data_IF_750287518910
#
_entry.id   IF_750287518910
#
_cell.length_a   1.000
_cell.length_b   1.000
_cell.length_c   1.000
_cell.angle_alpha   90.00
_cell.angle_beta   90.00
_cell.angle_gamma   90.00
#
_symmetry.space_group_name_H-M   'P 1'
#
loop_
_entity.id
_entity.type
_entity.pdbx_description
1 polymer ?
#
# COMPACT_ATOMS: atom_id res chain seq x y z
N UNK A 1 7.42 -22.20 -12.83
CA UNK A 1 8.55 -21.77 -12.05
C UNK A 1 8.32 -22.16 -10.53
N UNK A 2 9.26 -22.75 -9.91
CA UNK A 2 9.48 -23.02 -8.45
C UNK A 2 10.20 -22.19 -7.80
N UNK A 3 9.72 -20.68 -7.19
CA UNK A 3 9.91 -20.03 -6.21
C UNK A 3 8.97 -18.90 -5.90
N UNK A 4 8.36 -18.96 -4.76
CA UNK A 4 7.30 -17.98 -4.55
C UNK A 4 7.78 -16.53 -4.14
N UNK A 5 7.33 -15.90 -5.42
CA UNK A 5 8.25 -14.33 -5.04
C UNK A 5 6.82 -13.17 -4.42
N UNK A 6 7.19 -12.44 -3.94
CA UNK A 6 6.12 -11.25 -3.08
C UNK A 6 5.35 -10.93 -4.65
N UNK A 7 3.69 -10.77 -4.64
CA UNK A 7 3.37 -9.97 -5.24
C UNK A 7 3.05 -8.51 -5.23
N UNK A 8 3.78 -7.59 -6.10
CA UNK A 8 3.27 -6.15 -6.11
C UNK A 8 2.32 -5.29 -7.09
N UNK A 9 1.52 -5.16 -6.68
CA UNK A 9 0.31 -4.30 -7.51
C UNK A 9 0.55 -2.83 -6.89
N UNK A 10 0.67 -2.20 -8.42
CA UNK A 10 0.50 -0.66 -8.16
C UNK A 10 -0.10 -0.04 -9.58
N UNK A 11 -1.44 1.19 -9.21
CA UNK A 11 -2.20 1.76 -10.46
C UNK A 11 -1.02 1.65 -11.30
N UNK A 12 -0.12 2.76 -11.10
CA UNK A 12 1.07 3.10 -12.15
C UNK A 12 2.51 2.15 -11.94
N UNK A 13 3.03 1.71 -11.03
CA UNK A 13 4.11 0.96 -10.47
C UNK A 13 3.94 0.45 -9.63
N UNK A 14 4.30 -1.56 -10.15
CA UNK A 14 4.16 -2.00 -9.56
C UNK A 14 5.30 -2.85 -8.37
N UNK A 15 6.34 -2.05 -8.50
CA UNK A 15 7.69 -2.34 -7.92
C UNK A 15 9.05 -1.10 -8.28
N UNK A 16 9.55 -0.56 -7.45
CA UNK A 16 10.96 -0.30 -8.21
C UNK A 16 11.74 -0.23 -6.23
N UNK A 17 13.52 -0.94 -6.62
CA UNK A 17 13.79 -1.60 -5.61
C UNK A 17 15.05 -0.89 -6.60
N UNK A 18 16.45 -0.33 -5.06
CA UNK A 18 18.01 -0.10 -5.42
C UNK A 18 18.08 0.86 -7.26
N UNK A 19 17.05 1.92 -6.82
CA UNK A 19 16.91 2.62 -7.88
C UNK A 19 16.48 4.14 -7.61
N UNK A 20 16.71 5.19 -8.19
CA UNK A 20 16.48 6.57 -7.32
C UNK A 20 15.37 6.55 -8.55
N UNK A 21 14.13 7.22 -7.69
CA UNK A 21 12.89 6.89 -9.00
C UNK A 21 11.75 8.40 -8.23
N UNK A 22 11.31 9.41 -9.33
CA UNK A 22 10.02 10.33 -9.05
C UNK A 22 9.09 10.08 -9.87
N UNK A 23 8.13 9.89 -9.11
CA UNK A 23 6.99 10.22 -9.56
C UNK A 23 6.24 10.97 -9.12
N UNK A 24 5.58 12.01 -10.31
CA UNK A 24 4.90 13.41 -9.68
C UNK A 24 3.58 13.57 -10.74
N UNK A 25 2.86 14.13 -10.00
CA UNK A 25 1.48 14.73 -11.05
C UNK A 25 0.95 12.83 -11.42
N UNK A 26 1.04 11.92 -10.40
CA UNK A 26 0.78 10.50 -11.33
C UNK A 26 -0.58 10.29 -10.82
N UNK A 27 -1.70 9.79 -11.90
CA UNK A 27 -3.11 10.02 -11.80
C UNK A 27 -3.68 8.61 -11.45
N UNK A 28 -4.51 7.72 -10.67
CA UNK A 28 -4.98 6.69 -10.66
C UNK A 28 -6.52 6.36 -10.50
N UNK A 29 -7.28 6.38 -11.78
CA UNK A 29 -8.42 5.77 -11.77
C UNK A 29 -9.25 4.63 -11.96
N UNK A 30 -8.03 3.97 -12.09
CA UNK A 30 -8.57 2.22 -12.18
C UNK A 30 -8.38 1.79 -10.87
N UNK A 31 -9.20 0.23 -10.60
CA UNK A 31 -9.27 -0.23 -9.35
C UNK A 31 -8.12 -0.89 -9.48
N UNK A 32 -7.04 -1.25 -8.34
CA UNK A 32 -5.96 -1.98 -7.52
C UNK A 32 -6.42 -3.01 -6.95
N UNK A 33 -6.62 -4.10 -7.95
CA UNK A 33 -7.35 -4.95 -7.06
C UNK A 33 -6.45 -6.51 -7.77
N UNK A 34 -6.58 -7.65 -6.69
CA UNK A 34 -6.64 -8.86 -6.86
C UNK A 34 -7.40 -9.79 -7.02
N UNK A 35 -8.10 -9.72 -8.54
CA UNK A 35 -9.44 -11.04 -8.89
C UNK A 35 -9.15 -12.47 -8.13
N UNK A 36 -10.39 -13.09 -7.99
CA UNK A 36 -10.27 -14.37 -7.22
C UNK A 36 -9.11 -15.48 -7.88
N UNK A 37 -9.06 -15.12 -9.21
CA UNK A 37 -8.30 -16.58 -10.42
C UNK A 37 -7.10 -16.59 -10.11
N UNK A 38 -6.19 -15.98 -9.29
CA UNK A 38 -4.90 -15.63 -9.47
C UNK A 38 -4.73 -16.57 -7.73
N UNK A 39 -4.32 -17.60 -7.96
CA UNK A 39 -3.40 -18.57 -7.07
C UNK A 39 -2.00 -18.28 -6.27
N UNK A 40 -1.89 -17.45 -5.83
CA UNK A 40 -0.51 -16.88 -5.59
C UNK A 40 -0.54 -17.26 -4.02
N UNK A 41 0.86 -18.81 -4.12
CA UNK A 41 1.34 -19.03 -2.87
C UNK A 41 2.75 -18.07 -2.81
N UNK A 42 2.76 -16.62 -2.50
CA UNK A 42 3.50 -15.59 -2.72
C UNK A 42 3.60 -15.87 -0.94
N UNK A 43 4.85 -14.62 -1.07
CA UNK A 43 5.86 -14.74 0.44
C UNK A 43 4.67 -13.47 1.24
N UNK A 44 4.17 -12.59 0.20
CA UNK A 44 3.81 -10.97 0.52
C UNK A 44 2.77 -10.52 -0.57
N UNK A 45 1.93 -9.91 0.52
CA UNK A 45 1.31 -8.80 -1.25
C UNK A 45 0.94 -7.43 -0.48
N UNK A 46 1.58 -7.01 -2.08
CA UNK A 46 1.81 -5.29 -1.82
C UNK A 46 0.43 -4.76 -2.93
N UNK A 47 -0.04 -4.08 -2.49
CA UNK A 47 -1.39 -3.32 -3.29
C UNK A 47 -1.38 -1.79 -2.82
N UNK A 48 -0.77 -1.11 -3.67
CA UNK A 48 -1.37 0.61 -3.77
C UNK A 48 -1.62 0.93 -4.68
N UNK A 49 -2.68 2.48 -4.65
CA UNK A 49 -3.26 2.97 -5.37
C UNK A 49 -2.10 3.12 -6.43
N UNK A 50 -1.09 3.96 -6.16
CA UNK A 50 -0.17 4.17 -7.04
C UNK A 50 1.23 3.74 -7.29
N UNK A 51 1.92 3.34 -6.43
CA UNK A 51 2.57 2.42 -6.43
C UNK A 51 2.84 1.32 -5.46
N UNK A 52 2.91 0.03 -5.81
CA UNK A 52 3.10 -0.78 -4.67
C UNK A 52 3.90 -1.02 -3.98
N UNK A 53 5.28 -1.07 -4.42
CA UNK A 53 6.44 -1.14 -3.66
C UNK A 53 7.70 -0.65 -3.81
N UNK A 54 8.33 0.25 -3.21
CA UNK A 54 9.18 1.02 -3.21
C UNK A 54 10.45 0.58 -1.84
N UNK A 55 11.82 -0.07 -2.58
CA UNK A 55 12.62 -0.08 -1.43
C UNK A 55 14.44 0.72 -1.88
N UNK A 56 15.23 0.70 -0.90
CA UNK A 56 16.68 0.96 -0.93
C UNK A 56 17.12 1.35 -1.85
N UNK A 57 16.20 2.95 -2.40
CA UNK A 57 16.71 3.85 -2.78
C UNK A 57 16.10 5.46 -2.08
N UNK A 58 16.80 6.29 -2.56
CA UNK A 58 15.91 7.69 -2.28
C UNK A 58 14.86 7.74 -3.51
N UNK A 59 13.77 8.03 -3.40
CA UNK A 59 12.04 7.87 -3.74
C UNK A 59 11.77 9.14 -3.13
N UNK A 60 10.94 9.50 -4.46
CA UNK A 60 10.11 10.88 -4.64
C UNK A 60 8.94 10.64 -4.98
N UNK A 61 7.76 10.41 -4.08
CA UNK A 61 6.13 10.26 -4.65
C UNK A 61 5.74 11.79 -4.35
N UNK A 62 5.31 12.43 -5.27
CA UNK A 62 4.43 13.79 -5.63
C UNK A 62 3.71 14.03 -5.78
N UNK A 63 2.73 15.05 -5.34
CA UNK A 63 1.40 15.74 -5.98
C UNK A 63 0.25 14.69 -6.66
N UNK A 64 0.44 13.42 -6.18
CA UNK A 64 -0.48 11.92 -6.91
C UNK A 64 -1.50 11.45 -6.14
N UNK A 65 -2.43 11.38 -7.07
CA UNK A 65 -3.80 11.39 -6.98
C UNK A 65 -4.11 9.80 -7.18
N UNK A 66 -4.82 9.16 -6.28
CA UNK A 66 -6.08 8.05 -5.89
C UNK A 66 -7.03 7.98 -6.23
N UNK A 67 -7.97 8.11 -7.30
CA UNK A 67 -9.12 7.64 -7.52
C UNK A 67 -9.80 6.57 -8.09
N UNK A 68 -9.12 5.68 -7.99
CA UNK A 68 -9.46 4.57 -8.39
C UNK A 68 -9.36 3.13 -6.72
N UNK A 69 -10.42 2.48 -6.94
CA UNK A 69 -10.19 1.85 -5.36
C UNK A 69 -8.75 0.42 -5.70
N UNK A 70 -8.47 1.00 -4.23
CA UNK A 70 -7.60 -0.10 -3.85
C UNK A 70 -7.81 -1.02 -3.10
N UNK A 71 -8.42 -2.37 -3.66
CA UNK A 71 -8.89 -3.14 -3.36
C UNK A 71 -8.18 -4.90 -2.75
N UNK A 72 -8.72 -5.09 -1.80
CA UNK A 72 -8.08 -6.35 -1.25
C UNK A 72 -9.23 -7.07 -1.53
N UNK A 73 -10.14 -7.77 -2.14
CA UNK A 73 -11.46 -8.16 -2.51
C UNK A 73 -11.44 -9.37 -2.46
N UNK A 74 -12.36 -10.20 -1.97
CA UNK A 74 -13.11 -11.65 -2.00
C UNK A 74 -12.18 -12.57 -3.01
N UNK A 75 -11.56 -13.07 -1.86
CA UNK A 75 -10.71 -14.24 -1.97
C UNK A 75 -11.49 -15.82 -1.67
N UNK A 76 -12.11 -16.11 -2.63
CA UNK A 76 -12.95 -17.63 -2.39
C UNK A 76 -11.51 -18.37 -2.61
N UNK A 77 -11.10 -18.97 -1.38
CA UNK A 77 -10.39 -20.22 -1.44
C UNK A 77 -8.84 -19.55 -1.24
N UNK A 78 -8.27 -19.35 0.36
CA UNK A 78 -7.08 -20.25 0.56
C UNK A 78 -6.10 -19.88 0.14
N UNK A 79 -5.56 -18.30 -0.05
CA UNK A 79 -4.32 -18.11 -0.33
C UNK A 79 -3.36 -18.46 1.07
N UNK A 80 -2.96 -19.76 1.76
CA UNK A 80 -1.85 -19.34 2.32
C UNK A 80 -0.26 -18.52 1.92
N UNK A 81 -0.47 -16.91 2.20
CA UNK A 81 0.27 -16.21 2.46
C UNK A 81 1.33 -16.66 3.73
N UNK A 82 2.60 -17.02 3.26
CA UNK A 82 3.42 -17.25 4.59
C UNK A 82 4.29 -16.00 4.84
N UNK A 83 3.86 -14.83 3.87
CA UNK A 83 4.00 -13.28 4.83
C UNK A 83 3.54 -12.27 5.49
N UNK A 84 3.31 -11.02 4.55
CA UNK A 84 2.21 -10.24 5.12
C UNK A 84 1.77 -9.30 3.79
N UNK A 85 0.83 -8.94 4.25
CA UNK A 85 -0.31 -8.16 3.62
C UNK A 85 -0.20 -6.38 3.59
N UNK A 86 -0.06 -5.73 2.75
CA UNK A 86 0.46 -4.36 2.93
C UNK A 86 -0.62 -3.45 1.80
N UNK A 87 -1.43 -2.80 2.29
CA UNK A 87 -2.10 -1.90 1.22
C UNK A 87 -1.81 -0.20 2.05
N UNK A 88 -2.58 0.13 0.64
CA UNK A 88 -2.13 1.50 0.47
C UNK A 88 -2.69 2.15 -0.05
N UNK A 89 -3.76 3.51 -0.05
CA UNK A 89 -3.73 4.21 -0.80
C UNK A 89 -3.25 4.92 -1.83
N UNK A 90 -1.74 5.13 -1.70
CA UNK A 90 -1.05 5.57 -2.34
C UNK A 90 0.14 4.92 -2.57
N UNK A 91 1.22 4.38 -1.36
CA UNK A 91 2.13 3.23 -1.40
C UNK A 91 1.77 2.36 -0.36
N UNK A 92 1.68 0.86 -0.92
CA UNK A 92 1.64 -0.57 0.03
C UNK A 92 2.53 -0.39 0.94
N UNK A 93 3.80 -0.33 0.83
CA UNK A 93 5.18 -0.33 1.52
C UNK A 93 6.14 0.57 0.90
N UNK A 94 6.63 1.13 1.54
CA UNK A 94 7.89 2.10 1.32
C UNK A 94 9.17 2.21 2.14
N UNK A 95 10.13 1.52 1.81
CA UNK A 95 11.32 1.32 2.46
C UNK A 95 12.60 2.29 1.93
N UNK A 96 12.66 3.53 2.76
CA UNK A 96 14.09 4.18 2.32
C UNK A 96 15.63 3.22 2.90
N UNK A 97 16.33 3.89 1.49
CA UNK A 97 17.86 3.40 2.41
C UNK A 97 18.55 3.18 3.45
N UNK A 98 17.78 4.56 3.85
CA UNK A 98 18.64 5.24 5.67
C UNK A 98 17.88 6.21 5.75
N UNK A 99 17.73 6.99 6.98
CA UNK A 99 17.46 8.11 8.02
C UNK A 99 17.93 9.43 6.46
N UNK A 100 18.70 9.11 6.12
CA UNK A 100 19.69 10.13 4.54
C UNK A 100 19.11 10.13 3.22
N UNK A 101 18.58 8.67 3.24
CA UNK A 101 18.01 8.50 1.92
C UNK A 101 16.81 7.60 2.24
N UNK A 102 15.62 8.61 2.34
CA UNK A 102 14.05 8.48 2.23
C UNK A 102 13.77 8.30 1.07
N UNK A 103 12.47 7.48 1.34
CA UNK A 103 11.55 7.91 0.29
C UNK A 103 10.32 9.53 0.67
N UNK A 104 10.41 9.89 0.07
CA UNK A 104 9.18 11.41 0.53
C UNK A 104 7.87 11.03 -0.52
N UNK A 105 6.75 11.35 0.39
CA UNK A 105 5.71 11.15 -0.21
C UNK A 105 4.80 12.44 0.13
N UNK A 106 4.96 13.50 -0.86
CA UNK A 106 4.58 14.67 -0.33
C UNK A 106 3.40 14.85 -1.02
N UNK A 107 2.00 15.85 -0.83
CA UNK A 107 1.24 16.53 -1.38
C UNK A 107 0.02 14.98 -2.59
N UNK A 108 0.21 14.31 -2.04
CA UNK A 108 -0.79 13.11 -2.20
C UNK A 108 -2.12 13.09 -1.51
N UNK A 109 -3.13 12.41 -2.97
CA UNK A 109 -4.37 12.36 -1.62
C UNK A 109 -4.86 10.81 -2.10
N UNK A 110 -5.50 10.50 -1.30
CA UNK A 110 -6.80 9.08 -1.77
C UNK A 110 -7.91 9.63 -1.25
N UNK A 111 -8.44 9.23 -2.35
CA UNK A 111 -9.99 9.95 -2.51
C UNK A 111 -11.00 9.60 -2.35
N UNK A 112 -10.88 8.00 -2.50
CA UNK A 112 -11.62 6.52 -2.94
C UNK A 112 -11.34 5.91 -1.80
N UNK A 113 -12.37 4.71 -1.46
CA UNK A 113 -12.44 3.93 -0.10
C UNK A 113 -11.29 3.02 -0.55
N UNK A 114 -10.63 2.64 0.44
CA UNK A 114 -10.07 1.60 0.59
C UNK A 114 -10.92 0.51 1.16
N UNK A 115 -11.75 -0.01 -0.01
CA UNK A 115 -12.90 -1.07 0.74
C UNK A 115 -11.70 -2.62 0.93
N UNK A 116 -11.63 -2.93 2.02
CA UNK A 116 -11.71 -4.51 2.75
C UNK A 116 -13.13 -5.01 2.57
N UNK A 117 -13.64 -5.72 1.70
CA UNK A 117 -14.95 -6.60 1.77
C UNK A 117 -15.13 -7.17 2.97
N UNK A 118 -15.60 -6.72 4.43
CA UNK A 118 -15.67 -7.79 5.31
C UNK A 118 -16.77 -8.72 4.93
N UNK A 119 -17.52 -8.58 3.84
CA UNK A 119 -18.21 -9.65 4.17
C UNK A 119 -17.53 -10.82 3.04
N UNK A 120 -16.41 -11.05 2.51
CA UNK A 120 -15.74 -12.29 2.10
C UNK A 120 -15.57 -13.16 3.08
N UNK A 121 -16.14 -14.07 3.38
CA UNK A 121 -16.14 -15.41 4.09
C UNK A 121 -14.81 -16.11 4.20
N UNK A 122 -14.00 -15.71 3.48
CA UNK A 122 -12.69 -16.39 2.73
C UNK A 122 -11.71 -14.99 2.98
N UNK A 123 -11.34 -15.38 3.83
CA UNK A 123 -10.26 -14.57 4.89
C UNK A 123 -8.87 -14.82 3.89
N UNK A 124 -8.08 -13.34 3.76
CA UNK A 124 -6.81 -13.44 3.57
C UNK A 124 -6.41 -13.99 4.70
N UNK A 125 -5.45 -14.91 5.20
CA UNK A 125 -4.60 -15.61 6.35
C UNK A 125 -3.25 -14.61 6.38
N UNK A 126 -3.04 -13.70 6.12
CA UNK A 126 -1.83 -13.07 6.96
C UNK A 126 -1.57 -12.84 8.13
N UNK A 127 0.06 -13.41 8.51
CA UNK A 127 -0.05 -13.42 9.85
C UNK A 127 0.41 -12.13 10.33
N UNK A 128 0.34 -10.93 9.18
CA UNK A 128 0.42 -9.80 9.72
C UNK A 128 -0.43 -8.29 8.47
N UNK A 129 -1.15 -7.68 9.26
CA UNK A 129 -1.51 -6.94 7.74
C UNK A 129 -0.89 -5.37 8.28
N UNK A 130 -1.16 -4.70 7.00
CA UNK A 130 -0.17 -3.14 7.06
C UNK A 130 -1.06 -2.22 6.23
N UNK A 131 -2.27 -1.63 7.14
CA UNK A 131 -3.30 -0.91 5.53
C UNK A 131 -3.40 0.77 6.35
N UNK A 132 -2.75 1.64 5.49
CA UNK A 132 -3.23 3.19 5.52
C UNK A 132 -3.63 3.79 4.50
N UNK A 133 -4.25 4.75 4.93
CA UNK A 133 -5.00 5.78 3.36
C UNK A 133 -4.24 6.36 2.49
N UNK A 134 -2.74 5.96 3.04
CA UNK A 134 -1.87 7.06 1.94
C UNK A 134 -1.01 6.02 2.28
N UNK A 135 -0.17 5.16 2.81
CA UNK A 135 0.97 4.40 3.08
C UNK A 135 0.29 3.10 4.14
N UNK A 136 0.77 1.67 3.81
CA UNK A 136 0.38 0.31 4.70
C UNK A 136 1.99 0.22 5.31
N UNK A 137 3.05 0.49 4.81
CA UNK A 137 4.09 0.36 5.75
C UNK A 137 5.34 1.38 5.54
N UNK A 138 5.65 1.94 6.42
CA UNK A 138 6.69 2.87 5.89
C UNK A 138 8.32 2.86 7.09
N UNK A 139 8.81 2.99 6.10
CA UNK A 139 10.12 2.53 7.14
C UNK A 139 11.47 3.42 6.58
N UNK A 140 12.14 4.53 7.18
CA UNK A 140 12.94 5.54 6.74
C UNK A 140 11.82 6.49 5.23
N UNK A 141 10.57 7.28 5.95
CA UNK A 141 9.60 7.46 5.05
C UNK A 141 9.90 9.23 5.79
N UNK A 142 9.07 10.07 4.74
CA UNK A 142 8.60 10.88 5.21
C UNK A 142 7.27 11.31 4.17
N UNK A 143 6.17 11.34 5.18
CA UNK A 143 5.13 11.71 4.54
C UNK A 143 4.40 12.74 4.98
N UNK A 144 4.29 13.94 4.13
CA UNK A 144 4.07 15.55 4.32
C UNK A 144 2.74 15.65 3.84
N UNK A 145 1.81 17.10 4.22
CA UNK A 145 1.02 17.20 3.48
C UNK A 145 0.26 16.14 2.58
N UNK A 146 -0.32 15.49 2.95
CA UNK A 146 -1.38 14.37 2.08
C UNK A 146 -2.72 14.48 2.70
N UNK A 147 -3.74 14.14 1.73
CA UNK A 147 -4.62 14.35 2.54
C UNK A 147 -5.47 12.38 1.65
N UNK A 148 -6.10 11.86 3.01
CA UNK A 148 -7.17 10.81 2.88
C UNK A 148 -8.54 11.26 2.82
N UNK A 149 -9.16 11.25 2.08
CA UNK A 149 -10.68 11.31 2.76
C UNK A 149 -11.88 10.35 2.48
N UNK A 150 -11.22 9.21 2.26
CA UNK A 150 -11.99 7.65 2.65
C UNK A 150 -11.96 7.32 3.68
N UNK A 151 -13.05 6.54 4.24
CA UNK A 151 -13.90 6.00 5.07
C UNK A 151 -12.32 4.31 4.98
N UNK A 152 -11.74 3.81 5.89
CA UNK A 152 -11.33 3.18 6.11
C UNK A 152 -11.86 1.72 6.73
N UNK A 153 -11.89 1.11 5.88
CA UNK A 153 -12.77 -0.77 6.42
C UNK A 153 -11.76 -1.61 6.65
N UNK A 154 -11.31 -1.84 7.94
CA UNK A 154 -10.18 -3.31 7.53
C UNK A 154 -11.40 -4.40 7.86
N UNK A 155 -11.28 -5.27 7.64
CA UNK A 155 -11.70 -6.73 7.54
C UNK A 155 -11.02 -7.51 8.53
N UNK A 156 -10.95 -8.80 8.57
CA UNK A 156 -10.73 -9.48 9.64
C UNK A 156 -9.00 -9.54 9.58
N UNK A 157 -8.50 -8.81 9.24
CA UNK A 157 -7.12 -8.94 8.81
C UNK A 157 -6.16 -8.33 10.58
N UNK A 158 -5.60 -8.84 11.74
CA UNK A 158 -5.06 -8.91 12.76
C UNK A 158 -3.77 -7.92 12.06
N UNK A 159 -3.72 -7.00 12.53
CA UNK A 159 -2.53 -5.74 11.66
C UNK A 159 -2.88 -4.30 12.55
N UNK A 160 -2.26 -3.68 11.73
CA UNK A 160 -1.50 -2.55 11.73
C UNK A 160 -2.66 -1.44 11.07
N UNK A 161 -3.39 -0.37 11.07
CA UNK A 161 -4.20 0.04 10.33
C UNK A 161 -4.40 1.70 10.99
N UNK A 162 -4.33 2.87 9.87
CA UNK A 162 -4.51 4.10 10.02
C UNK A 162 -4.99 4.67 9.04
N UNK A 163 -5.68 6.02 9.14
CA UNK A 163 -6.09 6.80 8.56
C UNK A 163 -4.56 6.92 7.35
N UNK A 164 -3.90 7.35 7.53
CA UNK A 164 -2.71 8.02 6.76
C UNK A 164 -1.54 6.97 6.83
N UNK A 165 -0.92 6.23 7.87
CA UNK A 165 -0.20 5.48 8.11
C UNK A 165 -0.85 4.34 8.71
N UNK A 166 -0.56 2.93 8.16
CA UNK A 166 -0.48 1.68 8.99
C UNK A 166 0.59 1.33 9.76
N UNK A 167 1.50 1.42 9.79
CA UNK A 167 2.73 1.28 10.43
C UNK A 167 4.24 2.26 10.53
N UNK A 168 4.77 2.94 10.81
CA UNK A 168 6.58 3.64 10.82
C UNK A 168 7.01 2.87 11.86
N UNK A 169 8.24 3.14 11.05
CA UNK A 169 9.48 2.80 11.63
C UNK A 169 10.49 3.76 11.43
N UNK A 170 11.07 4.09 12.06
CA UNK A 170 11.67 5.23 11.79
C UNK A 170 11.26 6.45 10.47
N UNK A 171 10.21 6.82 10.65
CA UNK A 171 9.53 7.52 9.72
C UNK A 171 8.60 8.55 10.44
N UNK A 172 8.29 9.82 9.17
CA UNK A 172 7.79 10.91 10.26
C UNK A 172 6.38 10.90 9.07
N UNK A 173 5.12 11.42 9.94
CA UNK A 173 3.99 12.09 9.37
C UNK A 173 3.47 13.92 9.73
N UNK A 174 3.82 15.08 8.77
CA UNK A 174 3.90 15.75 9.18
C UNK A 174 2.76 16.51 7.88
N UNK A 175 1.60 17.27 8.74
CA UNK A 175 0.76 18.04 7.80
C UNK A 175 -0.01 17.61 7.08
N UNK A 176 -0.18 16.22 7.51
CA UNK A 176 -1.02 15.32 7.06
C UNK A 176 -2.72 15.01 7.05
N UNK A 177 -3.41 14.88 6.59
CA UNK A 177 -4.91 14.89 7.51
C UNK A 177 -5.92 13.62 6.74
N UNK A 178 -6.62 13.16 7.51
CA UNK A 178 -7.54 12.38 7.36
C UNK A 178 -8.99 12.37 7.88
N UNK A 179 -9.79 12.54 6.84
CA UNK A 179 -11.21 12.75 7.10
C UNK A 179 -12.29 11.78 6.92
N UNK A 180 -11.17 11.00 6.50
CA UNK A 180 -12.46 9.38 6.51
C UNK A 180 -12.45 8.50 7.72
#
# INVERSE_FOLDING_TARGET
>A
VPGHTDIHMGGIIGASENTPLTVSNAVNYGRVDKNNDVKATGKSLYIGGIVGYLANAKVSVADSHNYGTTYNGHWSNTLALTGSVYVGGIVACAVGASEAETVDITGCSNEVAVEDDAAATDGIYAKRGYAGGIVGYAKYVKVENCLNTTDFTTGNIAGFDGGIAGYLESSSVTGSTNTG
#
